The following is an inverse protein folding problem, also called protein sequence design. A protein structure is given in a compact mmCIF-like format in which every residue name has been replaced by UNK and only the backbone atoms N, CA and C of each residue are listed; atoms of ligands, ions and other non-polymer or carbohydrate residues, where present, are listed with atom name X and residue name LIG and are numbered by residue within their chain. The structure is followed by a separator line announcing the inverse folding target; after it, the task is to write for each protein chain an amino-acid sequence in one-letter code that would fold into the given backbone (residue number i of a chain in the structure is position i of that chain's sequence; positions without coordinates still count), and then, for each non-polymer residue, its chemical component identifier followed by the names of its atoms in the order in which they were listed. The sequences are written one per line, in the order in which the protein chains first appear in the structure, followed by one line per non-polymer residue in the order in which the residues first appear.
data_IF_869659557078
#
_entry.id   IF_869659557078
#
_cell.length_a   1.000
_cell.length_b   1.000
_cell.length_c   1.000
_cell.angle_alpha   90.00
_cell.angle_beta   90.00
_cell.angle_gamma   90.00
#
_symmetry.space_group_name_H-M   'P 1'
#
loop_
_entity.id
_entity.type
_entity.pdbx_description
1 polymer ?
#
# COMPACT_ATOMS: atom_id res chain seq x y z
N UNK A 1 3.50 -10.95 -28.84
CA UNK A 1 3.68 -10.41 -27.10
C UNK A 1 5.05 -11.22 -26.87
N UNK A 2 6.26 -10.63 -26.22
CA UNK A 2 7.50 -11.69 -25.92
C UNK A 2 7.05 -11.99 -24.38
N UNK A 3 7.16 -13.66 -24.54
CA UNK A 3 7.36 -14.27 -23.94
C UNK A 3 8.33 -14.24 -22.70
N UNK A 4 8.22 -13.88 -21.32
CA UNK A 4 9.42 -14.21 -20.54
C UNK A 4 10.26 -15.15 -20.66
N UNK A 5 11.42 -15.26 -21.01
CA UNK A 5 12.62 -16.46 -20.94
C UNK A 5 12.84 -17.04 -19.45
N UNK A 6 13.19 -18.33 -19.30
CA UNK A 6 13.04 -18.95 -18.13
C UNK A 6 14.15 -18.18 -17.03
N UNK A 7 15.38 -17.41 -17.35
CA UNK A 7 15.88 -16.73 -16.45
C UNK A 7 15.30 -15.33 -16.01
N UNK A 8 14.45 -14.33 -16.61
CA UNK A 8 13.70 -13.61 -16.67
C UNK A 8 12.65 -14.29 -15.46
N UNK A 9 12.09 -15.12 -15.59
CA UNK A 9 11.21 -15.78 -14.50
C UNK A 9 11.80 -15.96 -13.16
N UNK A 10 13.11 -17.05 -13.40
CA UNK A 10 13.95 -17.03 -12.00
C UNK A 10 14.53 -15.58 -11.75
N UNK A 11 14.78 -15.07 -12.31
CA UNK A 11 14.90 -13.47 -11.20
C UNK A 11 13.35 -12.58 -10.73
N UNK A 12 12.93 -12.99 -11.32
CA UNK A 12 11.19 -12.45 -10.65
C UNK A 12 11.08 -13.54 -9.43
N UNK A 13 11.19 -14.40 -9.36
CA UNK A 13 10.64 -15.48 -8.08
C UNK A 13 11.93 -15.14 -7.43
N UNK A 14 13.01 -14.46 -7.62
CA UNK A 14 14.37 -14.25 -6.29
C UNK A 14 14.13 -13.19 -5.76
N UNK A 15 13.43 -11.78 -6.19
CA UNK A 15 13.11 -10.69 -6.15
C UNK A 15 11.66 -10.81 -4.80
N UNK A 16 10.77 -11.70 -5.31
CA UNK A 16 9.59 -12.35 -4.93
C UNK A 16 10.12 -12.65 -3.39
N UNK A 17 10.78 -13.68 -3.26
CA UNK A 17 11.57 -14.61 -2.32
C UNK A 17 12.11 -13.21 -1.80
N UNK A 18 13.16 -12.34 -2.05
CA UNK A 18 13.52 -11.21 -1.30
C UNK A 18 12.64 -10.29 -0.77
N UNK A 19 11.93 -9.98 -1.28
CA UNK A 19 10.45 -9.01 -0.80
C UNK A 19 10.14 -9.57 0.27
N UNK A 20 9.34 -10.92 0.08
CA UNK A 20 9.35 -11.45 1.38
C UNK A 20 9.76 -11.56 2.73
N UNK A 21 11.42 -11.81 1.97
CA UNK A 21 12.44 -11.93 3.09
C UNK A 21 13.11 -10.78 3.41
N UNK A 22 12.66 -9.74 3.49
CA UNK A 22 13.18 -8.55 3.86
C UNK A 22 12.64 -8.26 5.13
N UNK A 23 14.07 -7.96 6.01
CA UNK A 23 14.18 -8.08 7.70
C UNK A 23 13.87 -6.46 8.45
N UNK A 24 14.05 -5.65 7.52
CA UNK A 24 13.78 -3.79 7.95
C UNK A 24 12.87 -3.26 6.59
N UNK A 25 12.78 -1.79 6.90
CA UNK A 25 12.43 -1.08 5.82
C UNK A 25 13.63 -0.82 4.71
N UNK A 26 14.58 -0.70 5.07
CA UNK A 26 16.19 -0.14 4.37
C UNK A 26 15.95 -1.79 2.83
N UNK A 27 15.55 -2.97 3.77
CA UNK A 27 15.50 -4.07 2.61
C UNK A 27 14.54 -3.82 1.69
N UNK A 28 13.38 -3.04 1.76
CA UNK A 28 12.43 -2.93 1.00
C UNK A 28 12.14 -1.85 0.36
N UNK A 29 13.35 -1.04 0.13
CA UNK A 29 13.32 0.49 -0.81
C UNK A 29 13.14 -0.22 -2.41
N UNK A 30 14.30 -1.03 -2.23
CA UNK A 30 14.88 -1.63 -3.91
C UNK A 30 13.14 -2.12 -4.42
N UNK A 31 11.90 -2.61 -3.87
CA UNK A 31 10.78 -2.98 -4.17
C UNK A 31 9.45 -1.58 -4.32
N UNK A 32 10.02 -0.57 -4.33
CA UNK A 32 9.11 0.51 -4.74
C UNK A 32 8.87 0.71 -6.09
N UNK A 33 10.19 0.62 -6.82
CA UNK A 33 10.34 1.09 -8.09
C UNK A 33 10.05 -0.77 -8.93
N UNK A 34 10.01 -1.79 -8.41
CA UNK A 34 9.91 -3.23 -8.93
C UNK A 34 8.41 -3.52 -10.40
N UNK A 35 9.16 -3.52 -11.53
CA UNK A 35 8.74 -3.90 -12.76
C UNK A 35 6.89 -4.19 -12.00
N UNK A 36 7.31 -5.52 -11.65
CA UNK A 36 6.32 -6.37 -11.03
C UNK A 36 5.10 -6.13 -9.86
N UNK A 37 4.06 -5.59 -10.19
CA UNK A 37 3.23 -5.24 -9.00
C UNK A 37 2.87 -6.03 -7.79
N UNK A 38 2.77 -7.34 -8.33
CA UNK A 38 2.83 -8.53 -7.56
C UNK A 38 4.14 -8.52 -6.20
N UNK A 39 5.42 -8.33 -6.93
CA UNK A 39 6.05 -7.62 -6.05
C UNK A 39 5.81 -6.67 -5.04
N UNK A 40 5.74 -6.02 -5.52
CA UNK A 40 5.41 -4.35 -4.65
C UNK A 40 4.69 -4.35 -4.05
N UNK A 41 3.49 -5.48 -4.02
CA UNK A 41 2.50 -5.70 -3.27
C UNK A 41 2.88 -6.48 -1.86
N UNK A 42 3.80 -7.79 -2.49
CA UNK A 42 4.52 -8.50 -1.33
C UNK A 42 5.14 -7.72 -0.66
N UNK A 43 5.78 -6.79 -1.22
CA UNK A 43 6.74 -6.02 -0.10
C UNK A 43 5.89 -4.96 0.94
N UNK A 44 5.03 -4.34 0.10
CA UNK A 44 3.90 -3.59 0.89
C UNK A 44 3.13 -4.21 2.18
N UNK A 45 3.25 -5.77 2.13
CA UNK A 45 2.28 -6.20 3.27
C UNK A 45 3.77 -7.33 4.08
N UNK A 46 4.75 -6.47 3.92
CA UNK A 46 5.90 -7.29 4.93
C UNK A 46 5.56 -7.24 6.46
N UNK A 47 5.97 -7.69 7.65
CA UNK A 47 5.56 -7.03 8.48
C UNK A 47 6.57 -6.28 8.97
N UNK A 48 8.03 -6.25 8.20
CA UNK A 48 8.79 -5.37 9.13
C UNK A 48 8.48 -3.77 8.48
N UNK A 49 7.19 -3.87 7.49
CA UNK A 49 7.29 -2.41 6.66
C UNK A 49 7.23 -1.37 7.75
N UNK A 50 7.66 -0.48 8.14
CA UNK A 50 7.15 0.51 8.84
C UNK A 50 5.84 1.44 8.42
N UNK A 51 5.79 2.69 9.35
CA UNK A 51 4.87 3.46 8.48
C UNK A 51 5.42 4.61 7.72
N UNK A 52 6.76 4.88 7.67
CA UNK A 52 7.44 5.72 6.39
C UNK A 52 8.06 5.19 5.38
N UNK A 53 7.93 3.54 5.06
CA UNK A 53 8.34 3.03 3.96
C UNK A 53 6.63 2.59 3.45
N UNK A 54 5.45 2.18 4.11
CA UNK A 54 4.16 2.65 3.79
C UNK A 54 3.84 3.61 3.00
N UNK A 55 4.38 4.85 3.48
CA UNK A 55 3.73 5.89 3.36
C UNK A 55 4.17 6.03 1.75
N UNK A 56 5.49 5.51 1.53
CA UNK A 56 5.94 5.33 0.41
C UNK A 56 5.20 4.65 -0.67
N UNK A 57 4.72 3.28 -0.48
CA UNK A 57 3.52 2.28 -1.05
C UNK A 57 2.59 2.98 -1.38
N UNK A 58 2.07 3.72 -0.53
CA UNK A 58 0.44 4.85 -0.86
C UNK A 58 0.63 5.06 -1.87
N UNK A 59 1.95 5.51 -2.25
CA UNK A 59 2.30 6.08 -3.64
C UNK A 59 2.40 5.44 -4.93
N UNK A 60 1.81 4.69 -4.70
CA UNK A 60 2.16 3.22 -5.87
C UNK A 60 0.76 3.37 -7.26
N UNK A 61 1.09 3.31 -8.28
CA UNK A 61 0.38 3.66 -9.60
C UNK A 61 -1.10 2.65 -9.29
N UNK A 62 -0.61 1.45 -8.75
CA UNK A 62 -1.80 0.21 -8.64
C UNK A 62 -2.27 -0.09 -7.67
N UNK A 63 -3.81 0.05 -7.51
CA UNK A 63 -4.12 -0.05 -6.51
C UNK A 63 -4.56 -1.17 -5.59
N UNK A 64 -4.04 -2.08 -6.08
CA UNK A 64 -4.20 -3.29 -5.07
C UNK A 64 -2.69 -3.24 -4.46
N UNK A 65 -1.61 -2.67 -4.76
CA UNK A 65 -1.05 -2.41 -3.72
C UNK A 65 -0.98 -1.55 -2.36
N UNK A 66 -1.94 -0.23 -2.76
CA UNK A 66 -2.08 0.90 -1.88
C UNK A 66 -3.19 -0.07 -1.20
N UNK A 67 -4.14 -0.79 -1.41
CA UNK A 67 -4.95 -2.14 -0.61
C UNK A 67 -3.87 -2.40 0.54
N UNK A 68 -3.00 -3.18 -0.27
CA UNK A 68 -1.77 -4.08 1.23
C UNK A 68 -1.68 -2.80 1.99
N UNK A 69 -1.05 -1.85 1.82
CA UNK A 69 -0.71 -0.64 2.45
C UNK A 69 -2.19 -0.49 3.57
N UNK A 70 -2.89 -0.28 3.25
CA UNK A 70 -4.20 0.00 4.17
C UNK A 70 -4.44 -0.90 5.10
N UNK A 71 -4.21 -2.00 4.87
CA UNK A 71 -4.68 -3.20 5.49
C UNK A 71 -3.54 -3.91 6.26
N UNK A 72 -2.14 -2.91 6.27
CA UNK A 72 -0.91 -2.89 7.38
C UNK A 72 -1.42 -2.67 8.39
N UNK A 73 -0.73 -3.34 9.72
CA UNK A 73 -1.33 -2.70 10.64
C UNK A 73 -0.07 -1.96 11.45
N UNK A 74 0.67 -1.35 10.25
CA UNK A 74 1.79 -0.08 10.54
C UNK A 74 1.43 1.02 10.34
N UNK A 75 0.40 0.66 9.35
CA UNK A 75 -0.14 2.37 8.51
C UNK A 75 -0.54 3.38 9.17
N UNK A 76 0.34 4.87 8.72
CA UNK A 76 0.03 5.47 9.48
C UNK A 76 -1.46 6.27 9.16
N UNK A 77 -1.94 7.12 10.62
CA UNK A 77 -3.35 7.73 10.55
C UNK A 77 -3.42 8.89 9.35
N UNK A 78 -2.22 9.14 8.93
CA UNK A 78 -1.84 10.31 8.14
C UNK A 78 -1.87 9.45 6.54
N UNK A 79 -0.95 8.49 6.28
CA UNK A 79 -1.27 7.66 5.25
C UNK A 79 -2.66 7.44 5.30
N UNK A 80 -3.47 6.97 5.57
CA UNK A 80 -4.76 6.58 5.44
C UNK A 80 -5.61 8.02 5.38
N UNK A 81 -5.43 9.21 5.94
CA UNK A 81 -6.10 10.13 5.08
C UNK A 81 -5.97 10.65 3.79
N UNK A 82 -4.98 10.39 3.53
CA UNK A 82 -3.95 10.78 2.30
C UNK A 82 -4.96 10.12 0.93
N UNK A 83 -5.03 8.69 1.60
CA UNK A 83 -5.82 7.71 0.57
C UNK A 83 -7.30 7.96 0.79
N UNK A 84 -7.92 8.90 0.88
CA UNK A 84 -9.04 9.38 0.63
C UNK A 84 -8.84 10.32 -0.49
N UNK A 85 -10.48 9.86 -1.11
CA UNK A 85 -10.41 10.47 -2.41
C UNK A 85 -12.08 11.32 -1.81
N UNK A 86 -11.66 12.83 -2.21
CA UNK A 86 -12.58 13.97 -1.77
C UNK A 86 -13.54 14.06 -2.87
N UNK A 87 -13.51 13.47 -4.25
CA UNK A 87 -14.32 13.83 -4.95
C UNK A 87 -15.11 12.61 -5.46
N UNK A 88 -16.35 12.48 -4.64
CA UNK A 88 -17.51 11.43 -4.75
C UNK A 88 -17.57 10.37 -5.69
N UNK A 89 -17.50 10.79 -7.11
CA UNK A 89 -17.27 10.03 -8.08
C UNK A 89 -16.55 9.47 -7.78
N UNK A 90 -15.28 10.07 -7.83
CA UNK A 90 -14.15 9.41 -7.97
C UNK A 90 -13.95 8.02 -6.62
N UNK A 91 -14.63 8.10 -5.64
CA UNK A 91 -14.27 7.26 -4.72
C UNK A 91 -13.93 5.63 -5.00
N UNK A 92 -13.31 4.84 -4.35
CA UNK A 92 -13.01 3.83 -5.17
C UNK A 92 -12.81 2.63 -3.74
N UNK A 93 -12.09 1.56 -4.38
CA UNK A 93 -11.57 0.28 -2.69
C UNK A 93 -10.47 1.19 -2.14
N UNK A 94 -10.36 1.81 -2.54
CA UNK A 94 -8.50 2.16 -1.90
C UNK A 94 -9.89 3.29 -0.51
N UNK A 95 -10.15 4.18 -1.25
CA UNK A 95 -11.19 5.09 -0.17
C UNK A 95 -11.85 4.62 0.78
N UNK A 96 -12.24 3.35 0.49
CA UNK A 96 -13.87 2.89 1.22
C UNK A 96 -12.65 2.04 2.55
N UNK A 97 -11.67 1.62 1.87
CA UNK A 97 -10.73 0.68 2.76
C UNK A 97 -9.95 1.48 3.64
N UNK A 98 -9.29 2.58 3.28
CA UNK A 98 -8.95 3.60 4.29
C UNK A 98 -9.73 4.46 5.11
N UNK A 99 -10.83 4.50 5.08
CA UNK A 99 -12.53 5.04 5.88
C UNK A 99 -12.35 4.16 6.55
N UNK A 100 -12.76 2.93 6.27
CA UNK A 100 -13.43 1.96 7.24
C UNK A 100 -11.99 1.69 8.06
N UNK A 101 -10.83 1.52 7.88
CA UNK A 101 -9.57 1.72 8.53
C UNK A 101 -9.56 2.63 9.66
N UNK A 102 -10.05 3.83 8.97
CA UNK A 102 -10.16 5.15 10.09
C UNK A 102 -11.32 4.97 10.98
N UNK A 103 -12.23 4.57 10.85
CA UNK A 103 -13.64 4.31 11.71
C UNK A 103 -13.54 3.38 12.15
N UNK A 104 -12.10 2.20 12.41
CA UNK A 104 -12.00 1.14 13.26
C UNK A 104 -11.03 1.58 14.37
N UNK A 105 -10.31 2.74 13.71
CA UNK A 105 -9.24 4.09 14.68
C UNK A 105 -10.10 4.99 15.26
N UNK A 106 -11.43 4.68 15.62
CA UNK A 106 -12.18 5.90 16.32
C UNK A 106 -12.42 7.29 15.08
N UNK A 107 -12.08 7.52 14.12
CA UNK A 107 -12.13 8.42 13.13
C UNK A 107 -13.44 8.60 12.87
N UNK A 108 -14.05 9.92 13.53
CA UNK A 108 -15.25 10.21 12.77
C UNK A 108 -15.55 10.91 11.54
N UNK A 109 -16.55 10.67 10.45
CA UNK A 109 -17.14 11.14 9.53
C UNK A 109 -18.32 11.78 9.35
N UNK A 110 -18.14 13.18 8.82
CA UNK A 110 -19.17 14.06 8.43
C UNK A 110 -20.26 13.91 7.58
N UNK A 111 -21.45 14.08 7.35
CA UNK A 111 -22.26 14.04 5.92
C UNK A 111 -21.42 13.90 4.70
N UNK A 112 -20.25 14.74 4.63
CA UNK A 112 -19.63 14.69 3.55
C UNK A 112 -18.93 13.47 3.21
N UNK A 113 -19.04 12.52 4.22
CA UNK A 113 -18.03 11.10 3.96
C UNK A 113 -16.34 11.57 4.03
N UNK A 114 -16.53 12.69 5.03
CA UNK A 114 -14.94 13.11 4.63
C UNK A 114 -14.36 12.75 6.37
N UNK A 115 -13.34 12.96 6.90
CA UNK A 115 -12.98 13.21 8.67
C UNK A 115 -13.61 14.14 9.54
N UNK A 116 -14.10 14.08 10.45
CA UNK A 116 -14.44 16.02 10.74
C UNK A 116 -12.66 15.79 11.28
N UNK A 117 -12.15 17.44 11.84
CA UNK A 117 -10.86 17.42 12.23
C UNK A 117 -11.94 17.43 13.77
N UNK A 118 -10.39 16.88 14.48
CA UNK A 118 -11.35 17.24 16.09
C UNK A 118 -10.55 19.17 15.97
N UNK A 119 -11.57 19.76 16.57
CA UNK A 119 -11.06 21.06 16.70
C UNK A 119 -10.15 20.83 18.32
#
# INVERSE_FOLDING_TARGET
MVKKTAEQKAAEALRYIAAKGAADPGDLEPFLTDTNQSIRAVAATNPHADAEILDRFANDKFWGVRLQVVSHANVSQATLRRLLEPDTPKRGVVHHAARAKLEERGVVFGAEGMPEEAA
#
